data_IF_736426507835
#
_entry.id   IF_736426507835
#
_cell.length_a   1.000
_cell.length_b   1.000
_cell.length_c   1.000
_cell.angle_alpha   90.00
_cell.angle_beta   90.00
_cell.angle_gamma   90.00
#
_symmetry.space_group_name_H-M   'P 1'
#
loop_
_entity.id
_entity.type
_entity.pdbx_description
1 polymer ?
#
# COMPACT_ATOMS: atom_id res chain seq x y z
N UNK A 1 13.79 42.31 36.24
CA UNK A 1 12.75 41.35 36.36
C UNK A 1 11.44 42.22 35.78
N UNK A 2 10.95 41.88 34.44
CA UNK A 2 9.48 41.97 34.56
C UNK A 2 8.33 40.85 34.27
N UNK A 3 7.16 40.99 34.94
CA UNK A 3 6.43 40.40 35.22
C UNK A 3 5.61 39.64 34.01
N UNK A 4 5.58 37.79 34.67
CA UNK A 4 5.00 36.68 33.81
C UNK A 4 3.66 37.09 33.97
N UNK A 5 2.51 37.57 33.43
CA UNK A 5 0.95 37.48 33.29
C UNK A 5 0.76 38.34 32.02
N UNK A 6 1.22 37.21 30.93
CA UNK A 6 0.29 37.40 29.55
C UNK A 6 0.12 35.99 29.09
N UNK A 7 0.05 34.62 29.61
CA UNK A 7 0.10 33.06 28.98
C UNK A 7 -1.03 32.61 29.17
N UNK A 8 -1.93 33.60 30.65
CA UNK A 8 -3.26 32.59 30.94
C UNK A 8 -4.55 32.78 30.29
N UNK A 9 -4.78 33.44 29.00
CA UNK A 9 -5.65 34.60 28.54
C UNK A 9 -6.24 33.61 27.10
N UNK A 10 -5.71 31.98 27.00
CA UNK A 10 -6.18 31.81 25.56
C UNK A 10 -6.06 29.87 26.05
N UNK A 11 -6.25 29.76 27.04
CA UNK A 11 -6.31 27.69 27.47
C UNK A 11 -8.19 28.17 27.93
N UNK A 12 -9.29 28.07 26.60
CA UNK A 12 -10.34 27.59 26.93
C UNK A 12 -10.53 26.43 28.35
N UNK A 13 -11.84 26.91 29.15
CA UNK A 13 -11.41 26.16 30.04
C UNK A 13 -12.47 24.97 29.26
N UNK A 14 -11.51 23.64 29.56
CA UNK A 14 -12.23 22.19 29.24
C UNK A 14 -13.47 22.33 30.21
N UNK A 15 -14.59 22.77 29.53
CA UNK A 15 -15.81 22.50 29.84
C UNK A 15 -16.30 20.50 29.20
N UNK A 16 -15.87 19.85 30.66
CA UNK A 16 -15.87 18.67 30.34
C UNK A 16 -17.67 18.38 30.62
N UNK A 17 -18.15 18.44 29.12
CA UNK A 17 -19.41 18.25 28.96
C UNK A 17 -19.60 16.89 29.13
N UNK A 18 -20.30 16.46 30.52
CA UNK A 18 -20.49 15.02 30.98
C UNK A 18 -21.34 14.37 29.90
N UNK A 19 -21.40 14.41 28.68
CA UNK A 19 -21.99 13.16 28.03
C UNK A 19 -21.06 12.13 28.57
N UNK A 20 -21.71 11.09 28.70
CA UNK A 20 -20.93 10.11 28.91
C UNK A 20 -20.25 9.17 27.04
N UNK A 21 -19.42 9.50 26.86
CA UNK A 21 -19.22 9.49 25.69
C UNK A 21 -18.86 7.92 25.36
N UNK A 22 -19.74 7.35 25.26
CA UNK A 22 -19.20 5.76 24.99
C UNK A 22 -18.42 5.43 23.79
N UNK A 23 -16.92 5.30 24.60
CA UNK A 23 -15.87 5.29 24.10
C UNK A 23 -16.14 3.90 22.57
N UNK A 24 -15.45 4.42 21.59
CA UNK A 24 -15.44 3.94 20.62
C UNK A 24 -15.16 2.11 20.43
N UNK A 25 -15.83 1.05 19.94
CA UNK A 25 -15.00 -0.61 20.51
C UNK A 25 -13.68 -0.51 19.87
N UNK A 26 -13.55 0.53 18.40
CA UNK A 26 -12.29 0.54 17.98
C UNK A 26 -10.78 1.31 18.65
N UNK A 27 -10.96 2.08 19.35
CA UNK A 27 -10.53 3.14 20.58
C UNK A 27 -10.51 1.82 22.13
N UNK A 28 -11.35 0.97 22.64
CA UNK A 28 -11.22 0.17 23.45
C UNK A 28 -10.42 -1.39 23.22
N UNK A 29 -10.36 -1.65 22.22
CA UNK A 29 -9.71 -2.36 21.23
C UNK A 29 -7.94 -2.16 21.51
N UNK A 30 -7.80 -1.05 21.05
CA UNK A 30 -6.25 -0.10 21.21
C UNK A 30 -5.81 -0.40 22.17
N UNK A 31 -7.03 0.26 23.42
CA UNK A 31 -6.83 0.45 24.61
C UNK A 31 -6.19 -1.08 25.26
N UNK A 32 -7.28 -2.00 24.91
CA UNK A 32 -6.28 -3.35 25.43
C UNK A 32 -5.17 -4.13 24.64
N UNK A 33 -4.99 -3.77 23.46
CA UNK A 33 -3.53 -3.80 23.13
C UNK A 33 -2.57 -3.85 23.86
N UNK A 34 -2.49 -1.99 23.87
CA UNK A 34 -1.97 -1.40 24.57
C UNK A 34 -1.34 -1.88 26.35
N UNK A 35 -2.98 -2.27 26.50
CA UNK A 35 -2.44 -2.70 28.10
C UNK A 35 -1.43 -4.05 28.08
N UNK A 36 -2.01 -5.24 27.28
CA UNK A 36 -1.46 -6.35 26.98
C UNK A 36 0.18 -5.94 26.56
N UNK A 37 0.95 -5.34 25.56
CA UNK A 37 2.21 -4.88 25.42
C UNK A 37 2.46 -4.53 26.65
N UNK A 38 2.13 -3.26 27.57
CA UNK A 38 2.61 -3.13 28.70
C UNK A 38 3.16 -3.80 29.57
N UNK A 39 2.35 -4.65 29.65
CA UNK A 39 2.60 -5.96 30.56
C UNK A 39 3.29 -7.26 30.24
N UNK A 40 3.65 -6.87 28.47
CA UNK A 40 4.49 -8.04 27.92
C UNK A 40 6.25 -7.00 28.65
N UNK A 41 5.87 -6.04 28.50
CA UNK A 41 6.69 -4.90 29.06
C UNK A 41 7.80 -5.11 30.60
N UNK A 42 6.77 -5.50 31.34
CA UNK A 42 6.90 -5.91 32.56
C UNK A 42 6.55 -3.68 33.19
N UNK A 43 5.45 -3.64 32.30
CA UNK A 43 5.41 -2.15 32.98
C UNK A 43 3.90 -2.38 33.59
N UNK A 44 3.34 -1.44 34.52
CA UNK A 44 1.80 -1.39 34.75
C UNK A 44 1.45 -0.41 33.92
N UNK A 45 0.07 -0.53 33.38
CA UNK A 45 -0.09 -0.17 32.20
C UNK A 45 -0.77 1.43 32.71
N UNK A 46 -0.41 2.58 31.89
CA UNK A 46 -1.06 3.86 32.79
C UNK A 46 -1.04 4.79 31.47
N UNK A 47 -1.76 4.95 30.70
CA UNK A 47 -2.22 5.54 29.75
C UNK A 47 -2.18 7.28 29.56
N UNK A 48 -2.45 7.44 31.03
CA UNK A 48 -2.52 9.37 30.88
C UNK A 48 -0.77 9.69 30.75
N UNK A 49 -0.16 8.66 31.47
CA UNK A 49 1.09 8.99 31.91
C UNK A 49 2.34 8.85 30.92
N UNK A 50 1.54 8.33 29.84
CA UNK A 50 2.36 7.79 29.27
C UNK A 50 2.35 8.48 27.69
N UNK A 51 0.68 9.58 27.59
CA UNK A 51 0.96 10.47 26.45
C UNK A 51 1.32 11.95 27.48
N UNK A 52 1.38 11.93 28.40
CA UNK A 52 1.75 13.00 29.25
C UNK A 52 3.88 12.88 28.85
N UNK A 53 4.17 11.91 28.95
CA UNK A 53 5.67 11.51 28.69
C UNK A 53 5.74 11.48 27.08
N UNK A 54 4.85 11.52 26.23
CA UNK A 54 5.19 11.37 24.84
C UNK A 54 5.90 9.91 24.39
N UNK A 55 5.36 8.87 25.75
CA UNK A 55 5.20 7.48 25.39
C UNK A 55 4.36 7.04 24.50
N UNK A 56 3.59 7.06 24.44
CA UNK A 56 2.33 7.15 23.49
C UNK A 56 2.27 8.24 22.51
N UNK A 57 2.32 8.18 21.24
CA UNK A 57 1.72 8.89 20.41
C UNK A 57 0.90 9.06 19.28
N UNK A 58 0.16 9.22 18.35
CA UNK A 58 -0.43 8.96 17.21
C UNK A 58 -0.29 9.91 16.04
N UNK A 59 -0.56 8.77 15.04
CA UNK A 59 -0.63 9.16 13.66
C UNK A 59 -1.73 9.07 12.97
N UNK A 60 -2.12 10.12 12.17
CA UNK A 60 -3.24 10.34 11.19
C UNK A 60 -2.43 9.74 9.35
N UNK A 61 -2.90 8.54 9.00
CA UNK A 61 -2.78 8.42 7.73
C UNK A 61 -3.93 8.84 6.86
N UNK A 62 -3.95 9.36 6.09
CA UNK A 62 -4.79 10.48 5.43
C UNK A 62 -4.63 9.66 3.43
N UNK A 63 -5.67 10.10 2.91
CA UNK A 63 -5.74 9.25 1.55
C UNK A 63 -6.77 10.40 0.24
N UNK A 64 -6.37 10.60 -0.67
CA UNK A 64 -6.88 11.55 -1.64
C UNK A 64 -7.84 10.87 -2.70
N UNK A 65 -9.28 11.86 -2.51
CA UNK A 65 -10.26 11.17 -3.87
C UNK A 65 -9.89 12.55 -4.45
N UNK A 66 -9.73 11.48 -5.92
CA UNK A 66 -9.65 12.15 -7.21
C UNK A 66 -9.87 11.41 -7.90
N UNK A 67 -10.47 11.82 -9.26
CA UNK A 67 -11.24 10.56 -10.59
C UNK A 67 -9.67 10.68 -11.63
N UNK A 68 -10.15 9.41 -12.17
CA UNK A 68 -9.30 8.83 -13.04
C UNK A 68 -7.78 9.10 -12.79
N UNK A 69 -6.60 8.63 -13.66
CA UNK A 69 -4.83 8.24 -13.37
C UNK A 69 -4.59 9.09 -12.56
N UNK A 70 -4.32 10.58 -12.54
CA UNK A 70 -4.24 11.63 -12.03
C UNK A 70 -3.84 12.69 -12.60
N UNK A 71 -2.29 14.03 -12.65
CA UNK A 71 -2.40 14.90 -12.91
C UNK A 71 -2.59 15.97 -11.65
N UNK A 72 -2.49 17.29 -12.36
CA UNK A 72 -3.36 18.79 -11.68
C UNK A 72 -4.85 18.55 -11.14
N UNK A 73 -5.31 18.32 -10.25
CA UNK A 73 -6.51 18.61 -9.45
C UNK A 73 -6.88 18.76 -7.98
N UNK A 74 -8.45 19.42 -8.16
CA UNK A 74 -8.78 19.53 -6.38
C UNK A 74 -9.04 18.15 -6.34
N UNK A 75 -8.23 18.28 -5.26
CA UNK A 75 -8.53 16.66 -4.19
C UNK A 75 -9.26 16.69 -3.04
N UNK A 76 -9.44 16.01 -2.81
CA UNK A 76 -10.44 15.90 -1.15
C UNK A 76 -9.60 15.12 -0.45
N UNK A 77 -9.29 15.53 0.53
CA UNK A 77 -8.42 14.65 2.04
C UNK A 77 -9.11 13.96 2.83
N UNK A 78 -9.11 12.52 2.99
CA UNK A 78 -9.56 11.96 4.06
C UNK A 78 -8.86 10.67 4.65
N UNK A 79 -9.00 10.80 6.02
CA UNK A 79 -8.41 9.71 7.28
C UNK A 79 -8.74 8.18 6.70
N UNK A 80 -7.68 8.07 6.76
CA UNK A 80 -7.97 6.43 6.42
C UNK A 80 -7.56 5.49 8.02
N UNK A 81 -6.72 6.05 8.62
CA UNK A 81 -5.96 4.88 9.59
C UNK A 81 -5.32 5.51 10.48
N UNK A 82 -5.85 5.57 11.86
CA UNK A 82 -5.19 6.29 13.12
C UNK A 82 -4.42 5.02 13.82
N UNK A 83 -3.01 5.25 13.93
CA UNK A 83 -2.37 4.28 14.39
C UNK A 83 -1.74 4.89 15.95
N UNK A 84 -1.48 4.14 16.83
CA UNK A 84 -1.26 4.61 17.90
C UNK A 84 0.15 4.14 18.21
N UNK A 85 1.32 4.54 18.25
CA UNK A 85 2.77 3.82 19.02
C UNK A 85 3.16 4.82 20.16
N UNK A 86 3.29 3.15 20.48
CA UNK A 86 4.18 3.16 22.46
C UNK A 86 5.21 2.43 22.42
N UNK A 87 5.95 3.17 22.96
CA UNK A 87 7.13 3.12 23.34
C UNK A 87 7.73 3.02 24.66
N UNK A 88 8.57 1.81 25.10
CA UNK A 88 8.63 1.31 26.50
C UNK A 88 9.40 2.43 27.11
N UNK A 89 8.98 2.43 28.28
CA UNK A 89 9.88 3.81 29.84
C UNK A 89 10.92 3.40 29.76
N UNK A 90 11.11 1.92 29.80
CA UNK A 90 13.09 1.48 30.12
C UNK A 90 13.53 1.09 28.61
N UNK A 91 14.95 1.25 28.50
CA UNK A 91 15.76 0.62 27.74
C UNK A 91 15.67 -0.35 27.72
N UNK A 92 15.82 -1.65 27.05
CA UNK A 92 16.29 -3.19 27.11
C UNK A 92 17.02 -3.35 25.92
N UNK A 93 18.21 -4.26 26.88
CA UNK A 93 19.25 -5.13 26.23
C UNK A 93 18.97 -5.84 24.99
N UNK A 94 19.38 -5.42 23.75
CA UNK A 94 18.88 -6.11 22.83
C UNK A 94 20.60 -6.68 22.03
N UNK A 95 20.83 -7.83 21.92
CA UNK A 95 21.95 -8.62 20.65
C UNK A 95 21.74 -8.36 19.25
N UNK A 96 22.17 -7.49 18.77
CA UNK A 96 22.29 -7.60 17.48
C UNK A 96 22.79 -8.78 16.95
N UNK A 97 22.55 -8.82 15.46
CA UNK A 97 23.16 -10.27 14.71
C UNK A 97 24.51 -10.41 14.79
N UNK A 98 25.45 -9.11 14.91
CA UNK A 98 26.60 -8.86 14.53
C UNK A 98 27.69 -9.17 16.12
N UNK A 99 26.72 -9.41 17.02
CA UNK A 99 27.20 -9.51 18.42
C UNK A 99 26.84 -8.61 19.45
N UNK A 100 27.07 -7.28 18.72
CA UNK A 100 26.90 -5.38 19.18
C UNK A 100 25.63 -5.62 20.28
N UNK A 101 25.91 -5.07 21.34
CA UNK A 101 24.59 -5.47 22.60
C UNK A 101 24.61 -3.93 22.44
N UNK A 102 23.15 -3.34 22.67
CA UNK A 102 22.62 -2.50 22.72
C UNK A 102 21.59 -2.04 23.57
N UNK A 103 21.52 -0.98 23.93
CA UNK A 103 20.08 -0.37 25.00
C UNK A 103 18.82 0.02 24.10
N UNK A 104 17.89 -0.05 24.00
CA UNK A 104 16.99 0.78 22.90
C UNK A 104 15.53 0.34 23.09
N UNK A 105 15.02 1.47 23.80
CA UNK A 105 13.28 1.23 23.75
C UNK A 105 12.89 0.46 22.70
N UNK A 106 12.15 -0.36 23.27
CA UNK A 106 11.07 -1.37 22.33
C UNK A 106 9.71 -0.03 21.87
N UNK A 107 9.13 -0.56 20.73
CA UNK A 107 7.86 0.41 20.02
C UNK A 107 6.97 -0.51 19.35
N UNK A 108 5.79 -0.04 19.72
CA UNK A 108 4.95 -0.83 18.92
C UNK A 108 4.05 -0.05 18.64
N UNK A 109 3.74 -0.29 16.98
CA UNK A 109 2.29 0.16 16.50
C UNK A 109 1.17 -0.27 16.60
N UNK A 110 0.34 0.08 17.29
CA UNK A 110 -1.61 -0.12 17.35
C UNK A 110 -2.27 0.56 16.19
N UNK A 111 -2.86 -0.57 15.96
CA UNK A 111 -3.65 0.49 14.56
C UNK A 111 -5.23 0.50 15.17
N UNK A 112 -5.85 1.75 15.54
CA UNK A 112 -6.74 2.21 15.52
C UNK A 112 -7.59 2.27 14.44
N UNK A 113 -8.34 0.81 14.20
CA UNK A 113 -9.36 0.75 13.27
C UNK A 113 -10.64 1.89 13.36
N UNK A 114 -10.43 3.15 13.86
CA UNK A 114 -11.76 3.91 13.60
C UNK A 114 -11.66 4.75 12.47
N UNK A 115 -13.17 4.97 12.62
CA UNK A 115 -13.47 5.74 10.71
C UNK A 115 -14.27 6.60 11.35
N UNK A 116 -13.37 7.80 11.44
CA UNK A 116 -13.84 9.18 11.43
C UNK A 116 -14.74 9.18 10.46
N UNK A 117 -16.09 10.03 10.73
CA UNK A 117 -16.99 10.52 10.05
C UNK A 117 -16.51 11.44 9.22
N UNK A 118 -16.58 12.27 8.38
CA UNK A 118 -15.74 13.31 7.41
C UNK A 118 -16.72 14.00 6.94
N UNK A 119 -17.77 14.85 7.36
CA UNK A 119 -18.64 15.85 6.99
C UNK A 119 -18.20 16.48 5.34
N UNK A 120 -17.17 17.38 6.17
CA UNK A 120 -16.33 18.10 5.45
C UNK A 120 -14.96 17.88 4.95
N UNK A 121 -14.42 16.91 3.75
CA UNK A 121 -13.29 16.84 3.82
C UNK A 121 -12.25 18.12 3.67
N UNK A 122 -10.76 18.30 3.62
CA UNK A 122 -10.19 19.26 3.53
C UNK A 122 -9.57 19.01 1.53
N UNK A 123 -10.07 19.96 1.17
CA UNK A 123 -10.12 20.36 -0.46
C UNK A 123 -8.60 21.25 -0.55
N UNK A 124 -8.13 20.78 -1.95
CA UNK A 124 -6.62 21.77 -2.20
C UNK A 124 -6.50 21.12 -3.49
N UNK A 125 -5.84 22.19 -4.46
CA UNK A 125 -5.28 21.89 -5.79
C UNK A 125 -3.58 21.42 -5.23
N UNK A 126 -3.44 19.96 -6.32
CA UNK A 126 -2.22 19.55 -6.14
C UNK A 126 -2.10 18.78 -7.32
N UNK A 127 -1.06 18.09 -7.74
CA UNK A 127 -0.70 17.06 -8.31
C UNK A 127 -0.73 15.43 -8.36
N UNK A 128 -1.29 15.04 -8.45
CA UNK A 128 -1.79 14.08 -7.89
C UNK A 128 -1.90 12.50 -8.79
N UNK A 129 -1.57 11.19 -8.40
CA UNK A 129 -1.28 10.41 -8.88
C UNK A 129 -1.89 8.80 -8.23
N UNK A 130 -2.42 7.50 -9.13
CA UNK A 130 -2.55 6.41 -8.59
C UNK A 130 -1.85 5.24 -9.29
N UNK A 131 -1.20 4.89 -8.33
CA UNK A 131 -0.53 3.33 -9.00
C UNK A 131 -1.11 1.91 -8.00
N UNK A 132 -1.44 1.46 -8.90
CA UNK A 132 -1.71 0.11 -8.46
C UNK A 132 -0.24 -1.07 -8.16
N UNK A 133 -0.13 -1.54 -6.77
CA UNK A 133 0.43 -2.22 -6.15
C UNK A 133 0.86 -3.44 -6.62
N UNK A 134 2.30 -3.68 -6.88
CA UNK A 134 2.75 -5.67 -6.90
C UNK A 134 2.38 -5.75 -5.17
N UNK A 135 1.88 -6.87 -5.63
CA UNK A 135 1.33 -7.72 -4.33
C UNK A 135 2.50 -8.07 -3.40
N UNK A 136 3.61 -8.54 -3.70
CA UNK A 136 4.72 -8.31 -2.44
C UNK A 136 4.90 -6.68 -1.82
N UNK A 137 4.53 -5.73 -2.29
CA UNK A 137 4.77 -4.40 -1.87
C UNK A 137 3.04 -4.28 -0.63
N UNK A 138 2.54 -4.62 -1.07
CA UNK A 138 0.81 -4.73 -0.10
C UNK A 138 1.67 -5.06 1.19
N UNK A 139 2.25 -4.29 1.68
CA UNK A 139 2.94 -3.79 3.52
C UNK A 139 3.26 -3.23 3.63
N UNK A 140 2.56 -1.99 4.75
CA UNK A 140 2.69 -0.67 5.09
C UNK A 140 4.07 0.03 5.33
N UNK A 141 4.71 -0.88 6.56
CA UNK A 141 5.76 -0.74 6.63
C UNK A 141 7.01 -1.46 5.83
N UNK A 142 6.75 -2.00 4.80
CA UNK A 142 7.69 -1.82 3.71
C UNK A 142 7.46 -0.42 2.87
N UNK A 143 6.61 0.39 2.71
CA UNK A 143 6.10 1.22 1.58
C UNK A 143 7.09 2.85 2.54
N UNK A 144 6.21 2.51 4.16
CA UNK A 144 6.60 3.53 5.12
C UNK A 144 8.31 3.55 4.85
N UNK A 145 8.79 2.65 4.79
CA UNK A 145 10.39 2.38 5.03
C UNK A 145 11.22 3.15 3.82
N UNK A 146 10.39 2.49 2.87
CA UNK A 146 10.62 2.82 1.25
C UNK A 146 10.16 4.50 1.08
N UNK A 147 9.52 4.89 1.65
CA UNK A 147 9.22 6.19 1.00
C UNK A 147 9.97 7.35 1.91
N UNK A 148 10.50 6.94 2.95
CA UNK A 148 10.46 7.81 4.23
C UNK A 148 12.44 7.48 4.18
N UNK A 149 12.57 6.82 3.44
CA UNK A 149 14.00 6.57 3.25
C UNK A 149 14.25 7.82 1.84
N UNK A 150 13.58 7.68 0.54
CA UNK A 150 13.20 8.16 -0.20
C UNK A 150 13.42 10.38 -0.21
N UNK A 151 12.14 10.21 0.72
CA UNK A 151 12.09 11.52 1.55
C UNK A 151 13.39 12.32 2.38
N UNK A 152 14.00 11.52 3.14
CA UNK A 152 15.49 11.42 3.30
C UNK A 152 16.33 12.01 2.28
N UNK A 153 16.46 11.27 1.24
CA UNK A 153 17.22 11.84 0.56
C UNK A 153 16.98 12.90 -0.48
N UNK A 154 15.62 12.95 -0.47
CA UNK A 154 15.02 14.48 -0.80
C UNK A 154 15.63 15.70 -0.41
N UNK A 155 15.46 15.19 0.79
CA UNK A 155 15.77 16.29 1.83
C UNK A 155 17.01 16.32 1.88
N UNK A 156 17.96 15.58 2.17
CA UNK A 156 19.44 15.57 2.46
C UNK A 156 20.64 15.55 1.34
N UNK A 157 20.26 15.09 0.10
CA UNK A 157 20.53 15.56 -1.59
C UNK A 157 20.44 16.15 -2.05
N UNK A 158 18.96 16.33 -1.98
CA UNK A 158 18.30 17.66 -2.80
C UNK A 158 17.83 18.90 -2.16
N UNK A 159 18.10 18.63 -1.26
CA UNK A 159 17.54 20.25 -0.32
C UNK A 159 16.03 20.26 -0.41
N UNK A 160 15.21 19.37 -0.68
CA UNK A 160 13.64 19.49 -0.71
C UNK A 160 13.36 19.24 0.23
N UNK A 161 11.95 19.69 0.97
CA UNK A 161 11.34 20.01 2.09
C UNK A 161 11.08 18.70 2.48
N UNK A 162 10.93 18.37 3.26
CA UNK A 162 10.76 16.73 3.81
C UNK A 162 9.11 16.17 3.38
N UNK A 163 8.15 16.85 3.93
CA UNK A 163 6.80 16.66 3.09
C UNK A 163 6.49 16.97 1.88
N UNK A 164 7.95 17.17 0.99
CA UNK A 164 7.61 17.76 -0.46
C UNK A 164 6.51 16.51 -1.32
N UNK A 165 6.76 15.33 -0.67
CA UNK A 165 5.80 14.12 -1.28
C UNK A 165 4.89 13.54 -0.34
N UNK A 166 3.74 13.83 -0.38
CA UNK A 166 2.46 12.70 0.45
C UNK A 166 2.34 11.83 -0.35
N UNK A 167 1.93 10.49 0.39
CA UNK A 167 1.59 9.03 -0.19
C UNK A 167 0.35 8.54 0.34
N UNK A 168 -0.45 7.49 0.13
CA UNK A 168 -1.46 6.74 0.75
C UNK A 168 -1.31 5.73 0.27
N UNK A 169 -2.14 4.33 1.24
CA UNK A 169 -1.76 3.54 0.55
C UNK A 169 -3.50 2.82 0.84
N UNK A 170 -3.99 2.36 -0.02
CA UNK A 170 -5.11 1.54 -0.16
C UNK A 170 -5.38 0.40 -0.09
N UNK A 171 -5.32 -0.15 1.11
CA UNK A 171 -5.17 -1.91 1.02
C UNK A 171 -6.64 -2.75 0.29
N UNK A 172 -7.43 -2.48 0.68
CA UNK A 172 -8.97 -2.51 0.03
C UNK A 172 -8.80 -2.15 -1.48
N UNK A 173 -8.18 -1.42 -1.95
CA UNK A 173 -8.24 -0.99 -3.58
C UNK A 173 -6.86 -1.76 -4.23
N UNK A 174 -5.98 -1.67 -3.60
CA UNK A 174 -4.22 -2.22 -3.51
C UNK A 174 -3.73 -0.69 -4.47
N UNK A 175 -4.24 -0.02 -4.23
CA UNK A 175 -3.38 1.65 -4.68
C UNK A 175 -2.42 1.86 -3.90
N UNK A 176 -1.64 2.68 -4.54
CA UNK A 176 -0.27 3.78 -3.80
C UNK A 176 -0.68 4.88 -4.60
N UNK A 177 -1.74 5.92 -3.73
CA UNK A 177 -1.60 7.11 -4.04
C UNK A 177 -0.47 8.31 -3.71
N UNK A 178 -0.03 9.05 -4.63
CA UNK A 178 1.16 9.98 -4.91
C UNK A 178 1.07 11.51 -5.22
N UNK A 179 1.18 12.29 -4.46
CA UNK A 179 1.04 13.81 -4.60
C UNK A 179 1.80 14.69 -4.13
N UNK A 180 2.19 15.46 -4.46
CA UNK A 180 3.01 16.56 -4.29
C UNK A 180 2.20 18.04 -2.91
N UNK A 181 3.23 18.58 -1.87
CA UNK A 181 2.67 19.10 -0.90
C UNK A 181 2.07 20.54 -1.48
N UNK A 182 2.76 20.73 -2.39
CA UNK A 182 3.07 21.68 -2.97
C UNK A 182 3.22 21.58 -5.01
N UNK A 183 2.00 22.68 -5.53
CA UNK A 183 1.42 22.07 -6.83
C UNK A 183 2.85 22.49 -8.22
N UNK A 184 3.59 22.28 -7.25
CA UNK A 184 4.73 22.78 -8.66
C UNK A 184 5.00 21.88 -9.91
N UNK A 185 4.75 20.64 -10.23
CA UNK A 185 4.97 19.69 -11.13
C UNK A 185 6.51 19.00 -11.14
N UNK A 186 6.69 18.74 -10.17
CA UNK A 186 8.06 17.91 -10.12
C UNK A 186 7.92 16.57 -10.64
N UNK A 187 6.83 16.08 -9.41
CA UNK A 187 6.60 14.76 -9.87
C UNK A 187 5.75 14.67 -11.15
N UNK A 188 5.19 15.42 -11.75
CA UNK A 188 4.62 15.56 -13.03
C UNK A 188 6.04 15.27 -13.90
N UNK A 189 7.01 16.35 -13.93
CA UNK A 189 8.09 16.05 -14.32
C UNK A 189 8.81 14.50 -14.46
N UNK A 190 8.97 13.76 -13.24
CA UNK A 190 9.35 12.96 -13.10
C UNK A 190 9.06 11.55 -13.75
N UNK A 191 7.53 12.08 -13.98
CA UNK A 191 6.59 10.61 -14.27
C UNK A 191 6.42 10.51 -16.14
N UNK A 192 6.26 11.75 -16.39
CA UNK A 192 6.55 12.13 -17.77
C UNK A 192 8.03 12.07 -18.41
N UNK A 193 9.06 12.98 -18.21
CA UNK A 193 9.91 12.99 -18.39
C UNK A 193 11.29 11.47 -18.05
N UNK A 194 10.39 11.04 -16.77
CA UNK A 194 11.97 10.89 -16.06
C UNK A 194 13.36 11.49 -15.39
N UNK A 195 12.63 13.09 -15.38
CA UNK A 195 13.75 13.92 -14.83
C UNK A 195 12.96 14.70 -13.96
N UNK A 196 13.32 15.20 -12.93
CA UNK A 196 12.97 16.15 -11.72
C UNK A 196 13.68 17.37 -11.42
N UNK A 197 13.16 18.10 -12.27
CA UNK A 197 14.09 19.83 -12.10
C UNK A 197 14.37 20.43 -11.16
N UNK A 198 15.10 20.19 -10.17
CA UNK A 198 14.91 20.81 -8.66
C UNK A 198 14.99 22.77 -8.87
N UNK A 199 15.82 23.08 -10.09
CA UNK A 199 16.36 24.84 -10.07
C UNK A 199 17.01 24.41 -11.62
N UNK A 200 17.39 25.65 -12.13
CA UNK A 200 17.99 26.63 -13.60
C UNK A 200 19.62 25.64 -13.75
N UNK A 201 20.16 24.85 -12.94
CA UNK A 201 21.02 23.58 -13.02
C UNK A 201 21.28 22.83 -12.52
N UNK A 202 20.37 22.05 -11.72
CA UNK A 202 20.02 20.97 -10.95
C UNK A 202 18.75 19.99 -11.67
N UNK A 203 19.12 18.57 -12.00
CA UNK A 203 17.80 17.80 -12.38
C UNK A 203 18.38 16.62 -11.87
N UNK A 204 17.42 15.66 -11.64
CA UNK A 204 17.57 13.98 -10.88
C UNK A 204 16.99 13.25 -12.15
N UNK A 205 17.64 12.39 -12.63
CA UNK A 205 16.85 11.47 -12.82
C UNK A 205 16.15 9.79 -12.77
N UNK A 206 15.23 9.63 -12.80
CA UNK A 206 14.88 8.17 -12.20
C UNK A 206 16.07 7.15 -12.02
N UNK A 207 17.10 6.93 -13.15
CA UNK A 207 18.18 6.57 -13.14
C UNK A 207 18.87 6.77 -11.28
N UNK A 208 18.76 8.04 -11.67
CA UNK A 208 20.45 9.10 -10.73
C UNK A 208 19.50 8.11 -9.17
N UNK A 209 18.37 8.31 -9.15
CA UNK A 209 17.50 8.19 -7.68
C UNK A 209 17.75 6.91 -7.39
N UNK A 210 17.51 5.74 -8.71
CA UNK A 210 17.71 4.30 -8.34
C UNK A 210 19.23 4.12 -7.66
N UNK A 211 20.01 4.89 -8.16
CA UNK A 211 21.44 4.31 -7.45
C UNK A 211 21.75 4.95 -6.84
N UNK A 212 21.07 5.96 -6.05
CA UNK A 212 21.22 7.17 -4.47
C UNK A 212 20.46 5.92 -3.85
N UNK A 213 19.45 5.40 -3.85
CA UNK A 213 18.79 4.47 -2.73
C UNK A 213 19.32 3.45 -2.74
N UNK A 214 20.29 3.10 -3.71
CA UNK A 214 21.41 1.74 -3.54
C UNK A 214 22.44 2.38 -2.81
N UNK A 215 23.27 3.01 -2.79
CA UNK A 215 24.49 3.47 -2.92
C UNK A 215 25.00 4.89 -2.20
N UNK A 216 23.40 5.62 -1.07
CA UNK A 216 23.78 6.92 -0.51
C UNK A 216 24.12 6.34 0.81
N UNK A 217 25.09 7.23 1.44
CA UNK A 217 26.57 6.88 2.35
C UNK A 217 25.06 7.16 3.90
N UNK A 218 24.61 6.56 4.47
CA UNK A 218 24.19 6.17 5.75
C UNK A 218 25.05 7.25 7.07
N UNK A 219 25.07 8.29 7.00
CA UNK A 219 25.66 9.03 8.16
C UNK A 219 24.96 9.28 9.56
N UNK A 220 25.48 9.70 10.31
CA UNK A 220 24.61 10.30 11.50
C UNK A 220 23.50 11.18 11.39
N UNK A 221 23.83 12.05 10.25
CA UNK A 221 22.67 13.07 9.78
C UNK A 221 21.69 13.23 9.54
N UNK A 222 22.03 11.50 8.76
CA UNK A 222 20.97 10.94 7.27
C UNK A 222 20.30 10.12 8.68
N UNK A 223 20.86 9.41 9.53
CA UNK A 223 20.15 8.91 10.47
C UNK A 223 19.27 9.64 11.62
N UNK A 224 19.95 10.62 11.69
CA UNK A 224 18.64 11.82 12.75
C UNK A 224 17.60 12.42 12.04
N UNK A 225 17.92 12.41 10.38
CA UNK A 225 16.92 12.83 9.50
C UNK A 225 15.61 11.61 9.16
N UNK A 226 16.26 10.23 9.04
CA UNK A 226 15.41 8.78 9.33
C UNK A 226 14.05 9.15 10.13
N UNK A 227 14.87 8.98 11.72
CA UNK A 227 14.14 9.34 12.53
C UNK A 227 13.33 10.27 13.08
N UNK A 228 13.50 11.01 12.52
CA UNK A 228 13.02 12.36 12.41
C UNK A 228 11.62 11.92 11.16
N UNK A 229 11.61 12.03 10.14
CA UNK A 229 10.69 11.33 9.48
C UNK A 229 9.60 10.19 9.99
N UNK A 230 9.82 9.02 10.44
CA UNK A 230 9.55 8.20 11.14
C UNK A 230 10.18 7.24 12.18
N UNK A 231 10.01 7.56 13.57
CA UNK A 231 10.60 7.14 14.61
C UNK A 231 10.55 5.49 14.42
N UNK A 232 9.53 4.47 14.35
CA UNK A 232 9.26 3.89 14.25
C UNK A 232 10.06 2.66 12.88
N UNK A 233 10.06 3.27 12.37
CA UNK A 233 10.19 2.34 10.74
C UNK A 233 11.86 2.49 11.06
N UNK A 234 12.30 3.88 11.21
CA UNK A 234 13.92 4.24 11.53
C UNK A 234 14.31 3.77 13.12
N UNK A 235 14.03 3.34 13.93
CA UNK A 235 14.29 3.11 15.38
C UNK A 235 15.75 2.92 14.67
N UNK A 236 16.24 3.29 16.46
CA UNK A 236 17.69 2.68 17.00
C UNK A 236 17.85 1.50 16.29
N UNK A 237 17.55 0.44 16.63
CA UNK A 237 17.32 -1.03 16.63
C UNK A 237 17.68 -0.82 14.96
N UNK A 238 16.72 -0.83 14.23
CA UNK A 238 17.00 -0.90 12.47
C UNK A 238 17.52 -0.23 12.21
N UNK A 239 18.08 0.78 12.49
CA UNK A 239 19.49 1.62 11.88
C UNK A 239 20.92 1.36 12.92
N UNK A 240 20.92 0.32 13.51
CA UNK A 240 21.96 -0.26 13.93
C UNK A 240 22.25 -1.34 12.72
N UNK A 241 21.79 -1.83 12.82
CA UNK A 241 20.98 -3.20 11.60
C UNK A 241 21.28 -3.22 10.08
N UNK A 242 22.65 -3.64 10.11
CA UNK A 242 23.32 -3.67 8.14
C UNK A 242 22.04 -4.06 7.68
N UNK A 243 21.56 -5.40 8.14
CA UNK A 243 20.44 -6.61 7.43
C UNK A 243 18.86 -5.16 7.18
N UNK A 244 18.66 -5.15 8.43
CA UNK A 244 17.74 -4.14 8.13
C UNK A 244 17.94 -2.87 7.09
N UNK A 245 19.22 -2.07 7.31
CA UNK A 245 19.42 -0.87 6.65
C UNK A 245 19.07 -1.88 4.73
N UNK A 246 19.94 -2.77 4.56
CA UNK A 246 19.75 -3.45 2.98
C UNK A 246 18.32 -3.90 2.77
N UNK A 247 17.57 -4.12 3.99
CA UNK A 247 16.12 -4.08 3.11
C UNK A 247 15.69 -2.89 2.87
N UNK A 248 16.05 -1.95 3.94
CA UNK A 248 14.94 -0.70 3.70
C UNK A 248 15.53 -0.49 2.35
N UNK A 249 17.27 -0.20 1.91
CA UNK A 249 17.11 0.03 0.31
C UNK A 249 16.62 -1.18 -0.90
N UNK A 250 16.05 -1.45 -0.29
CA UNK A 250 15.45 -2.41 -1.73
C UNK A 250 13.94 -2.09 -1.75
N UNK A 251 13.36 -1.86 -0.32
CA UNK A 251 12.00 -1.40 0.13
C UNK A 251 12.21 0.05 -0.91
N UNK A 252 13.01 0.98 -0.46
CA UNK A 252 13.22 2.44 -1.13
C UNK A 252 13.48 2.11 -2.91
N UNK A 253 14.22 1.17 -3.34
CA UNK A 253 14.07 1.13 -4.51
C UNK A 253 13.23 0.57 -5.20
N UNK A 254 12.18 -0.05 -4.91
CA UNK A 254 10.74 -0.57 -5.20
C UNK A 254 10.30 0.91 -5.36
N UNK A 255 10.28 1.68 -4.46
CA UNK A 255 9.56 2.98 -4.12
C UNK A 255 9.82 3.75 -5.26
N UNK A 256 11.11 4.11 -5.50
CA UNK A 256 11.39 4.95 -7.07
C UNK A 256 10.55 4.24 -8.26
N UNK A 257 10.60 3.03 -8.69
CA UNK A 257 9.57 3.05 -9.69
C UNK A 257 7.96 2.96 -9.39
N UNK A 258 7.51 3.09 -7.98
CA UNK A 258 6.27 3.76 -8.39
C UNK A 258 6.09 5.12 -8.34
N UNK A 259 7.04 6.26 -7.83
CA UNK A 259 7.50 7.11 -8.11
C UNK A 259 7.42 7.82 -9.77
N UNK A 260 8.42 7.47 -10.35
CA UNK A 260 8.52 7.21 -11.99
C UNK A 260 7.88 6.49 -12.61
N UNK A 261 7.21 6.33 -12.60
CA UNK A 261 5.71 5.13 -13.29
C UNK A 261 6.56 3.90 -13.72
N UNK A 262 7.55 3.80 -13.42
CA UNK A 262 8.20 2.57 -14.71
C UNK A 262 8.36 1.24 -14.29
N UNK A 263 8.19 0.07 -15.25
CA UNK A 263 8.73 -0.96 -15.23
C UNK A 263 9.90 -1.57 -15.78
N UNK A 264 10.48 -2.50 -15.51
CA UNK A 264 11.63 -3.44 -16.54
C UNK A 264 10.91 -4.43 -17.20
N UNK A 265 10.30 -4.72 -18.13
CA UNK A 265 9.76 -5.30 -18.41
C UNK A 265 10.41 -5.99 -20.12
N UNK A 266 11.81 -6.68 -19.43
CA UNK A 266 12.71 -7.29 -20.92
C UNK A 266 12.11 -8.10 -21.82
N UNK A 267 11.47 -7.64 -22.75
CA UNK A 267 10.72 -8.34 -23.65
C UNK A 267 11.81 -8.72 -25.04
N UNK A 268 13.01 -9.28 -24.69
CA UNK A 268 14.36 -9.31 -25.44
C UNK A 268 14.65 -8.39 -26.78
N UNK A 269 13.78 -7.50 -26.99
CA UNK A 269 13.94 -6.58 -27.79
C UNK A 269 13.02 -7.09 -29.10
N UNK A 270 12.08 -7.90 -29.10
CA UNK A 270 11.33 -8.74 -30.14
C UNK A 270 9.83 -8.34 -29.50
N UNK A 271 9.03 -7.91 -30.84
CA UNK A 271 7.56 -8.01 -30.16
C UNK A 271 7.29 -9.37 -30.51
N UNK A 272 6.71 -9.66 -29.15
CA UNK A 272 6.38 -10.75 -28.82
C UNK A 272 4.47 -11.15 -28.82
N UNK A 273 3.46 -11.40 -29.58
CA UNK A 273 2.10 -11.69 -29.92
C UNK A 273 2.18 -12.71 -28.79
N UNK A 274 1.29 -12.25 -27.68
CA UNK A 274 0.32 -13.28 -26.94
C UNK A 274 -1.15 -13.40 -27.04
N UNK A 275 -1.58 -14.24 -27.08
CA UNK A 275 -2.91 -15.10 -26.37
C UNK A 275 -3.63 -14.25 -26.00
N UNK A 276 -4.66 -13.57 -26.02
CA UNK A 276 -5.80 -12.80 -24.89
C UNK A 276 -6.25 -13.85 -24.28
N UNK A 277 -6.30 -15.13 -24.84
CA UNK A 277 -7.51 -16.66 -24.30
C UNK A 277 -6.01 -17.60 -23.42
N UNK A 278 -6.98 -18.50 -22.55
CA UNK A 278 -5.52 -19.03 -22.68
C UNK A 278 -5.68 -20.56 -23.48
N UNK A 279 -4.22 -21.00 -23.62
CA UNK A 279 -4.41 -22.40 -24.55
C UNK A 279 -5.25 -23.64 -24.10
N UNK A 280 -5.31 -23.56 -22.90
CA UNK A 280 -5.75 -24.68 -21.83
C UNK A 280 -6.93 -23.95 -20.76
N UNK A 281 -8.20 -24.48 -20.70
CA UNK A 281 -9.32 -24.00 -19.16
C UNK A 281 -7.96 -23.91 -17.95
N UNK A 282 -8.62 -22.58 -17.75
CA UNK A 282 -7.74 -22.03 -16.22
C UNK A 282 -8.79 -21.76 -15.67
N UNK A 283 -8.97 -21.69 -14.34
CA UNK A 283 -9.62 -20.86 -13.17
C UNK A 283 -8.91 -19.82 -12.74
N UNK A 284 -9.44 -19.06 -12.83
CA UNK A 284 -8.70 -17.25 -12.22
C UNK A 284 -9.32 -17.00 -11.08
N UNK A 285 -8.56 -16.98 -10.13
CA UNK A 285 -9.07 -16.34 -8.51
C UNK A 285 -8.17 -14.76 -8.47
N UNK A 286 -8.90 -13.78 -8.07
CA UNK A 286 -8.39 -12.85 -7.92
C UNK A 286 -9.25 -12.00 -6.75
N UNK A 287 -8.65 -10.90 -6.18
CA UNK A 287 -9.12 -10.53 -4.94
C UNK A 287 -8.88 -8.97 -4.65
N UNK A 288 -9.97 -7.86 -4.74
CA UNK A 288 -9.50 -6.81 -4.26
C UNK A 288 -11.21 -5.91 -3.71
N UNK A 289 -11.16 -4.96 -3.39
CA UNK A 289 -12.37 -4.15 -2.42
C UNK A 289 -12.74 -4.95 -1.42
N UNK A 290 -11.90 -5.63 -0.60
CA UNK A 290 -12.70 -6.70 0.71
C UNK A 290 -14.02 -8.28 -0.36
N UNK A 291 -13.63 -8.02 -1.63
CA UNK A 291 -14.23 -9.07 -2.95
C UNK A 291 -13.00 -9.75 -3.39
N UNK A 292 -14.21 -11.38 -3.54
CA UNK A 292 -12.52 -12.48 -4.07
C UNK A 292 -13.73 -12.57 -5.46
N UNK A 293 -12.67 -12.95 -6.38
CA UNK A 293 -13.76 -13.39 -8.04
C UNK A 293 -12.87 -14.83 -8.53
N UNK A 294 -14.04 -15.58 -8.38
CA UNK A 294 -13.81 -16.72 -9.86
C UNK A 294 -13.94 -16.20 -10.82
N UNK A 295 -13.00 -16.34 -12.11
CA UNK A 295 -13.01 -16.54 -12.94
C UNK A 295 -12.57 -17.79 -14.21
N UNK A 296 -13.61 -17.93 -15.10
CA UNK A 296 -13.15 -19.33 -15.54
C UNK A 296 -12.52 -18.72 -17.32
N UNK A 297 -11.46 -18.87 -17.47
CA UNK A 297 -10.65 -18.93 -18.55
C UNK A 297 -10.70 -19.76 -19.26
N UNK A 298 -11.23 -20.17 -20.53
CA UNK A 298 -11.51 -20.99 -21.85
C UNK A 298 -10.72 -21.06 -23.02
N UNK A 299 -10.39 -21.42 -23.79
CA UNK A 299 -9.99 -21.49 -25.62
C UNK A 299 -10.73 -20.86 -26.01
N UNK A 300 -12.17 -21.42 -25.88
CA UNK A 300 -13.15 -21.51 -26.82
C UNK A 300 -13.99 -20.09 -26.54
N UNK A 301 -14.73 -19.98 -25.09
CA UNK A 301 -15.20 -18.67 -24.14
C UNK A 301 -14.72 -18.09 -24.19
N UNK A 302 -13.44 -17.40 -23.97
CA UNK A 302 -12.30 -16.19 -23.32
C UNK A 302 -12.90 -16.30 -21.64
N UNK A 303 -13.40 -15.55 -21.49
CA UNK A 303 -12.81 -15.11 -19.91
C UNK A 303 -14.30 -14.90 -19.39
N UNK A 304 -15.04 -15.72 -18.28
CA UNK A 304 -15.86 -15.37 -17.65
C UNK A 304 -16.22 -15.18 -16.31
N UNK A 305 -16.84 -13.84 -15.87
CA UNK A 305 -16.53 -13.77 -14.28
C UNK A 305 -17.74 -14.72 -13.78
N UNK A 306 -17.52 -16.01 -13.17
CA UNK A 306 -18.55 -16.81 -12.58
C UNK A 306 -19.39 -15.80 -11.47
N UNK A 307 -18.37 -15.82 -10.49
CA UNK A 307 -18.82 -15.16 -9.21
C UNK A 307 -17.91 -14.08 -8.62
N UNK A 308 -18.86 -13.17 -7.92
CA UNK A 308 -18.19 -12.40 -7.08
C UNK A 308 -18.60 -12.32 -5.91
N UNK A 309 -18.20 -12.47 -4.84
CA UNK A 309 -18.24 -12.54 -3.32
C UNK A 309 -17.66 -11.85 -2.62
N UNK A 310 -17.90 -11.11 -0.72
CA UNK A 310 -17.04 -10.95 0.13
C UNK A 310 -16.04 -12.17 0.18
N UNK A 311 -14.79 -11.64 0.38
CA UNK A 311 -13.66 -12.43 0.72
C UNK A 311 -13.99 -13.37 1.91
N UNK A 312 -14.53 -12.35 3.04
CA UNK A 312 -14.54 -13.83 3.98
C UNK A 312 -15.86 -14.57 4.51
N UNK A 313 -16.51 -14.84 3.37
CA UNK A 313 -17.15 -15.80 3.07
C UNK A 313 -16.80 -16.99 3.07
N UNK A 314 -17.64 -17.40 4.21
CA UNK A 314 -17.43 -19.30 4.07
C UNK A 314 -17.53 -20.17 3.03
N UNK A 315 -18.79 -19.33 2.38
CA UNK A 315 -18.90 -20.41 0.93
C UNK A 315 -17.85 -20.33 -0.28
N UNK A 316 -17.10 -19.80 -0.07
CA UNK A 316 -16.14 -19.45 -1.42
C UNK A 316 -15.13 -20.48 -1.76
N UNK A 317 -14.77 -21.05 -0.76
CA UNK A 317 -14.65 -22.64 -1.03
C UNK A 317 -15.35 -23.72 -1.71
N UNK A 318 -16.56 -23.53 -0.59
CA UNK A 318 -17.50 -24.22 -2.20
C UNK A 318 -17.57 -24.17 -3.33
N UNK A 319 -17.85 -22.71 -3.52
CA UNK A 319 -17.57 -22.24 -5.10
C UNK A 319 -16.56 -22.38 -5.95
N UNK A 320 -15.00 -22.51 -5.43
CA UNK A 320 -14.38 -23.01 -5.94
C UNK A 320 -14.32 -24.47 -6.53
N UNK A 321 -15.00 -25.10 -5.46
CA UNK A 321 -15.06 -26.92 -5.75
C UNK A 321 -16.08 -27.07 -7.01
N UNK A 322 -17.17 -26.02 -6.54
CA UNK A 322 -18.35 -26.56 -8.06
C UNK A 322 -18.04 -25.71 -8.98
N UNK A 323 -17.08 -25.09 -9.16
CA UNK A 323 -16.80 -24.57 -10.43
C UNK A 323 -15.55 -25.30 -11.10
N UNK A 324 -14.85 -26.28 -10.55
CA UNK A 324 -14.15 -27.21 -10.65
C UNK A 324 -14.46 -28.61 -11.55
N UNK A 325 -15.23 -28.67 -10.89
CA UNK A 325 -16.57 -29.77 -10.39
C UNK A 325 -17.34 -29.97 -12.28
N UNK A 326 -17.97 -28.82 -12.15
CA UNK A 326 -18.64 -27.96 -13.19
C UNK A 326 -17.84 -28.02 -14.88
N UNK A 327 -16.54 -27.51 -14.36
CA UNK A 327 -15.26 -27.31 -15.93
C UNK A 327 -14.18 -28.62 -15.60
N UNK A 328 -14.46 -29.98 -15.60
CA UNK A 328 -13.85 -30.55 -15.23
C UNK A 328 -12.62 -30.89 -16.42
N UNK A 329 -12.29 -29.92 -17.44
CA UNK A 329 -11.41 -29.19 -18.23
C UNK A 329 -10.65 -28.59 -17.66
N UNK A 330 -10.79 -28.08 -16.83
CA UNK A 330 -9.76 -26.51 -16.10
C UNK A 330 -8.51 -27.66 -15.27
N UNK A 331 -7.17 -27.21 -15.54
CA UNK A 331 -6.06 -27.89 -15.85
C UNK A 331 -5.23 -26.63 -14.51
N UNK A 332 -5.56 -25.63 -14.10
CA UNK A 332 -4.92 -25.15 -13.16
C UNK A 332 -5.92 -24.03 -12.40
N UNK A 333 -5.13 -23.57 -11.36
CA UNK A 333 -5.92 -22.34 -10.81
C UNK A 333 -4.98 -21.50 -10.27
N UNK A 334 -5.09 -20.13 -11.22
CA UNK A 334 -4.24 -19.70 -11.14
C UNK A 334 -4.45 -18.33 -11.02
N UNK A 335 -3.63 -17.29 -9.56
CA UNK A 335 -4.29 -16.23 -8.84
C UNK A 335 -2.39 -15.56 -9.04
N UNK A 336 -2.87 -14.14 -8.86
CA UNK A 336 -2.29 -13.25 -8.49
C UNK A 336 -2.23 -12.34 -6.97
N UNK A 337 -1.15 -13.35 -6.38
CA UNK A 337 -0.11 -12.85 -5.25
C UNK A 337 -1.45 -12.90 -4.17
N UNK A 338 -2.44 -13.64 -4.20
CA UNK A 338 -3.46 -14.87 -3.01
C UNK A 338 -3.15 -15.89 -2.26
N UNK A 339 -1.89 -15.85 -1.88
CA UNK A 339 -1.40 -17.34 -1.55
C UNK A 339 -2.01 -17.51 0.49
N UNK A 340 -2.36 -16.73 1.09
CA UNK A 340 -2.59 -16.47 2.03
C UNK A 340 -4.03 -16.99 2.04
N UNK A 341 -4.95 -16.65 0.93
CA UNK A 341 -6.11 -17.19 0.78
C UNK A 341 -6.13 -18.26 0.29
N UNK A 342 -5.75 -18.48 -0.87
CA UNK A 342 -5.40 -19.96 -1.53
C UNK A 342 -5.24 -21.09 -0.09
N UNK A 343 -3.77 -20.75 0.76
CA UNK A 343 -4.37 -21.84 1.40
C UNK A 343 -4.95 -21.74 2.82
N UNK A 344 -6.27 -21.41 3.08
CA UNK A 344 -7.30 -21.22 3.87
C UNK A 344 -8.69 -21.90 3.08
N UNK A 345 -8.33 -21.37 1.72
CA UNK A 345 -9.54 -21.76 0.88
C UNK A 345 -9.87 -22.90 -0.09
N UNK A 346 -8.50 -23.72 -0.63
CA UNK A 346 -8.02 -24.52 -0.92
C UNK A 346 -7.68 -25.67 -0.61
N UNK A 347 -7.99 -26.82 -0.71
CA UNK A 347 -7.12 -28.25 -0.36
C UNK A 347 -5.90 -28.33 -0.63
N UNK A 348 -5.43 -28.96 0.54
CA UNK A 348 -3.75 -29.15 -0.09
C UNK A 348 -3.86 -30.12 -1.31
N UNK A 349 -4.66 -30.93 -1.44
CA UNK A 349 -4.36 -31.93 -2.61
C UNK A 349 -3.89 -31.41 -3.96
N UNK A 350 -4.61 -30.32 -4.04
CA UNK A 350 -4.60 -28.97 -5.34
C UNK A 350 -3.91 -28.37 -5.29
N UNK A 351 -2.75 -27.93 -4.63
CA UNK A 351 -1.54 -27.11 -4.68
C UNK A 351 -0.89 -27.52 -5.73
N UNK A 352 -0.31 -28.90 -6.76
CA UNK A 352 -0.19 -29.41 -7.56
C UNK A 352 -0.43 -28.34 -8.68
N UNK A 353 -1.79 -28.17 -8.57
CA UNK A 353 -2.70 -27.43 -9.64
C UNK A 353 -2.48 -25.94 -9.83
N UNK A 354 -2.17 -24.75 -8.30
CA UNK A 354 -2.01 -23.61 -8.44
C UNK A 354 -1.08 -23.02 -8.98
N UNK A 355 -0.97 -22.44 -9.80
CA UNK A 355 0.05 -21.22 -10.27
C UNK A 355 -0.43 -20.02 -8.91
N UNK A 356 0.39 -19.27 -8.92
CA UNK A 356 0.94 -17.65 -8.39
C UNK A 356 1.64 -17.04 -9.34
N UNK A 357 1.25 -16.29 -10.23
CA UNK A 357 1.55 -15.90 -10.79
C UNK A 357 2.72 -14.32 -10.08
N UNK A 358 2.22 -13.89 -9.35
CA UNK A 358 3.14 -13.00 -8.76
C UNK A 358 4.42 -13.28 -8.28
N UNK A 359 4.55 -14.28 -7.49
CA UNK A 359 5.65 -15.45 -6.90
C UNK A 359 6.86 -15.17 -8.54
N UNK A 360 6.08 -15.95 -9.44
CA UNK A 360 7.05 -16.03 -10.76
C UNK A 360 7.52 -15.14 -11.70
N UNK A 361 6.40 -13.96 -11.57
CA UNK A 361 7.37 -13.20 -12.25
C UNK A 361 8.05 -12.33 -11.13
N UNK A 362 7.75 -12.17 -10.10
CA UNK A 362 8.87 -11.58 -9.30
C UNK A 362 10.45 -12.04 -9.18
N UNK A 363 10.28 -13.49 -9.51
CA UNK A 363 12.02 -14.00 -9.62
C UNK A 363 12.43 -13.84 -10.90
N UNK A 364 11.49 -13.77 -11.75
CA UNK A 364 12.11 -13.07 -13.41
C UNK A 364 12.32 -11.41 -13.10
N UNK A 365 11.52 -10.65 -12.96
CA UNK A 365 11.93 -9.07 -12.43
C UNK A 365 11.98 -8.62 -10.93
N UNK A 366 13.02 -7.69 -11.25
CA UNK A 366 13.42 -7.06 -9.85
C UNK A 366 12.56 -5.76 -9.97
N UNK A 367 11.83 -5.33 -10.46
CA UNK A 367 10.63 -4.03 -10.67
C UNK A 367 9.78 -4.48 -9.76
N UNK A 368 8.76 -3.41 -9.68
CA UNK A 368 7.20 -4.01 -9.15
C UNK A 368 6.49 -4.05 -10.27
N UNK A 369 5.97 -5.28 -10.50
CA UNK A 369 5.01 -5.68 -11.37
C UNK A 369 3.41 -5.96 -10.58
N UNK A 370 2.72 -4.90 -11.04
CA UNK A 370 1.13 -4.65 -11.12
C UNK A 370 0.45 -4.83 -12.10
N UNK A 371 -0.94 -5.39 -11.83
CA UNK A 371 -1.47 -5.50 -13.20
C UNK A 371 -1.83 -4.67 -14.28
N UNK A 372 -2.21 -3.61 -13.36
CA UNK A 372 -2.17 -1.98 -13.94
C UNK A 372 -1.62 -1.84 -14.92
N UNK A 373 0.00 -1.93 -14.74
CA UNK A 373 0.75 -1.37 -15.33
C UNK A 373 1.29 -2.39 -16.48
N UNK A 374 0.90 -3.95 -16.11
CA UNK A 374 1.34 -4.88 -17.20
C UNK A 374 0.17 -4.67 -18.38
N UNK A 375 -1.39 -4.04 -18.26
CA UNK A 375 -2.13 -3.94 -18.76
C UNK A 375 -1.82 -2.85 -19.62
N UNK A 376 -1.11 -1.76 -19.17
CA UNK A 376 -1.02 -0.22 -19.71
C UNK A 376 0.55 -0.90 -21.41
N UNK A 377 1.18 -1.51 -20.58
CA UNK A 377 2.34 -1.68 -21.41
C UNK A 377 2.14 -3.09 -22.53
N UNK A 378 1.21 -4.12 -22.19
CA UNK A 378 0.81 -4.96 -23.36
C UNK A 378 -0.79 -4.67 -24.41
N UNK A 379 -1.16 -3.80 -23.74
CA UNK A 379 -2.61 -3.46 -24.33
C UNK A 379 -2.40 -2.01 -24.74
N UNK A 380 -1.67 -0.79 -24.00
CA UNK A 380 -1.46 0.37 -24.53
C UNK A 380 -3.11 1.19 -23.79
N UNK A 381 -3.71 0.72 -22.72
CA UNK A 381 -4.99 1.59 -22.13
C UNK A 381 -4.31 0.81 -20.70
N UNK A 382 -4.62 2.53 -20.32
CA UNK A 382 -4.80 2.55 -18.82
C UNK A 382 -6.45 2.27 -18.45
N UNK A 383 -7.32 1.92 -19.12
CA UNK A 383 -8.08 1.31 -18.82
C UNK A 383 -9.04 0.69 -16.82
N UNK A 384 -7.96 -0.29 -16.67
CA UNK A 384 -7.87 -1.33 -15.27
C UNK A 384 -7.83 -0.46 -14.61
N UNK A 385 -6.75 0.87 -14.49
CA UNK A 385 -6.49 1.55 -13.49
C UNK A 385 -7.37 2.89 -13.37
N UNK A 386 -7.81 3.57 -14.45
CA UNK A 386 -8.83 4.55 -14.05
C UNK A 386 -9.87 4.11 -12.99
N UNK A 387 -10.33 2.59 -13.70
CA UNK A 387 -11.67 1.74 -13.30
C UNK A 387 -11.20 1.58 -11.95
N UNK A 388 -9.93 0.67 -11.00
CA UNK A 388 -10.17 1.16 -9.95
C UNK A 388 -9.76 1.71 -9.36
N UNK A 389 -9.20 3.31 -9.42
CA UNK A 389 -9.32 4.28 -8.82
C UNK A 389 -10.84 5.01 -8.31
N UNK A 390 -11.55 4.62 -10.04
CA UNK A 390 -12.89 5.55 -9.62
C UNK A 390 -13.65 4.55 -8.98
N UNK A 391 -13.44 3.16 -8.63
CA UNK A 391 -14.55 2.36 -7.39
C UNK A 391 -13.72 2.17 -6.06
N UNK A 392 -12.06 2.86 -5.81
CA UNK A 392 -11.88 3.65 -4.87
C UNK A 392 -11.93 4.21 -4.27
N UNK A 393 -12.73 5.73 -4.76
CA UNK A 393 -13.45 6.87 -4.47
C UNK A 393 -14.33 6.38 -3.71
N UNK A 394 -15.39 5.74 -4.75
CA UNK A 394 -16.80 5.12 -4.42
C UNK A 394 -16.63 4.43 -2.96
N UNK A 395 -16.05 3.70 -3.09
CA UNK A 395 -15.91 2.75 -2.03
C UNK A 395 -15.50 3.49 -0.78
N UNK A 396 -14.83 4.46 -0.64
CA UNK A 396 -13.88 4.98 0.43
C UNK A 396 -15.46 6.23 0.99
N UNK A 397 -16.09 6.78 -0.20
CA UNK A 397 -16.89 7.67 0.07
C UNK A 397 -18.49 7.32 0.95
N UNK A 398 -18.79 5.58 0.45
CA UNK A 398 -19.48 5.08 1.14
C UNK A 398 -19.38 4.33 3.00
N UNK A 399 -18.00 4.50 3.02
CA UNK A 399 -17.56 4.03 4.02
C UNK A 399 -17.46 5.26 4.74
N UNK A 400 -17.65 5.93 4.29
CA UNK A 400 -16.95 7.52 5.42
C UNK A 400 -18.46 7.85 5.79
N UNK A 401 -19.54 7.79 4.75
CA UNK A 401 -21.23 8.40 4.72
C UNK A 401 -21.57 7.68 5.11
N UNK A 402 -21.85 5.94 5.68
CA UNK A 402 -22.48 5.56 5.94
C UNK A 402 -23.95 5.09 5.66
N UNK A 403 -23.75 5.80 3.75
CA UNK A 403 -24.72 5.48 3.04
C UNK A 403 -24.37 4.09 2.62
N UNK A 404 -25.50 3.09 2.63
CA UNK A 404 -26.32 2.09 1.53
C UNK A 404 -26.85 2.97 0.85
N UNK A 405 -26.36 2.64 -1.14
CA UNK A 405 -26.64 3.38 -2.19
C UNK A 405 -26.03 3.84 -3.41
N UNK A 406 -25.59 2.75 -3.74
CA UNK A 406 -25.68 2.52 -5.10
C UNK A 406 -26.45 1.23 -5.32
N UNK A 407 -27.50 1.58 -6.37
CA UNK A 407 -28.50 0.54 -6.95
C UNK A 407 -27.36 -1.25 -6.63
N UNK A 408 -27.83 -1.89 -5.72
CA UNK A 408 -26.44 -3.50 -6.14
C UNK A 408 -26.45 -3.63 -7.35
N UNK A 409 -27.21 -3.90 -8.01
CA UNK A 409 -26.75 -4.30 -9.75
C UNK A 409 -26.17 -3.74 -10.42
N UNK A 410 -25.93 -1.94 -10.54
CA UNK A 410 -24.63 -1.22 -11.18
C UNK A 410 -23.30 -1.60 -10.51
N UNK A 411 -23.28 -1.34 -9.22
CA UNK A 411 -22.29 -1.97 -8.26
C UNK A 411 -21.60 -3.38 -8.87
N UNK A 412 -22.15 -4.54 -8.67
CA UNK A 412 -22.11 -5.31 -9.63
C UNK A 412 -21.36 -5.37 -10.90
N UNK A 413 -22.37 -5.08 -11.35
CA UNK A 413 -21.78 -4.64 -13.13
C UNK A 413 -20.12 -4.04 -13.09
N UNK A 414 -20.00 -2.73 -12.02
CA UNK A 414 -18.75 -2.36 -12.17
C UNK A 414 -17.59 -3.18 -11.46
N UNK A 415 -18.06 -3.89 -10.75
CA UNK A 415 -17.00 -5.44 -10.32
C UNK A 415 -16.73 -5.99 -11.23
N UNK A 416 -17.78 -6.89 -11.56
CA UNK A 416 -17.38 -7.65 -13.03
C UNK A 416 -16.70 -7.21 -13.89
N UNK A 417 -17.04 -5.69 -14.54
CA UNK A 417 -15.91 -5.43 -15.20
C UNK A 417 -14.71 -5.10 -14.60
N UNK A 418 -14.16 -4.80 -13.68
CA UNK A 418 -13.26 -5.21 -13.20
C UNK A 418 -12.30 -6.09 -12.95
N UNK A 419 -12.98 -7.32 -12.55
CA UNK A 419 -12.39 -8.16 -12.42
C UNK A 419 -12.25 -9.58 -13.76
N UNK A 420 -13.23 -8.98 -14.68
CA UNK A 420 -12.95 -9.32 -16.10
C UNK A 420 -11.86 -8.75 -16.74
N UNK A 421 -11.26 -7.14 -16.59
CA UNK A 421 -9.65 -6.48 -16.47
C UNK A 421 -8.57 -7.84 -16.06
N UNK A 422 -9.03 -7.64 -14.84
CA UNK A 422 -7.94 -8.34 -14.28
C UNK A 422 -7.61 -9.47 -14.62
N UNK A 423 -8.67 -10.53 -14.60
CA UNK A 423 -8.63 -12.00 -15.45
C UNK A 423 -7.86 -11.91 -16.47
N UNK A 424 -8.36 -10.62 -17.72
CA UNK A 424 -8.03 -11.14 -19.13
C UNK A 424 -6.49 -10.49 -18.75
N UNK A 425 -5.72 -9.34 -17.90
CA UNK A 425 -4.28 -9.06 -17.65
C UNK A 425 -3.43 -10.71 -16.79
N UNK A 426 -3.88 -11.14 -16.11
CA UNK A 426 -3.59 -12.67 -15.49
C UNK A 426 -3.11 -13.69 -16.51
N UNK A 427 -4.69 -14.04 -17.42
CA UNK A 427 -4.37 -14.49 -18.74
C UNK A 427 -3.38 -14.35 -19.40
N UNK A 428 -3.02 -13.02 -20.06
CA UNK A 428 -2.45 -12.47 -20.48
C UNK A 428 -0.63 -12.90 -19.99
N UNK A 429 -0.56 -12.63 -18.74
CA UNK A 429 0.75 -12.94 -17.85
C UNK A 429 0.89 -14.79 -17.90
N UNK A 430 0.07 -15.59 -17.93
CA UNK A 430 -0.20 -16.98 -17.38
C UNK A 430 0.46 -17.38 -18.68
N UNK A 431 -0.23 -16.87 -19.93
CA UNK A 431 0.39 -17.54 -21.25
C UNK A 431 1.55 -16.80 -21.27
N UNK A 432 2.30 -15.62 -21.01
CA UNK A 432 3.48 -15.38 -20.99
C UNK A 432 4.60 -16.84 -20.41
N UNK A 433 3.85 -16.46 -19.34
CA UNK A 433 4.86 -17.65 -18.09
C UNK A 433 5.06 -19.09 -18.70
N UNK A 434 3.83 -19.48 -19.15
CA UNK A 434 4.08 -20.88 -20.07
C UNK A 434 4.34 -21.22 -21.45
N UNK A 435 4.99 -19.76 -21.82
CA UNK A 435 5.71 -19.51 -23.21
C UNK A 435 4.64 -19.54 -24.18
N UNK A 436 3.56 -19.42 -24.50
CA UNK A 436 2.40 -19.43 -25.38
C UNK A 436 2.49 -18.63 -25.73
N UNK A 437 3.19 -18.16 -26.99
CA UNK A 437 3.30 -17.31 -27.40
C UNK A 437 3.31 -17.51 -28.86
N UNK A 438 2.47 -16.32 -30.02
CA UNK A 438 2.60 -16.85 -31.39
C UNK A 438 3.98 -16.96 -31.68
N UNK A 439 4.62 -17.84 -32.49
CA UNK A 439 5.78 -18.03 -33.09
C UNK A 439 5.86 -16.99 -34.49
#
# INVERSE_FOLDING_TARGET
MPNVTLLDQYIAPIHIISREWRTPQSIKNAISEYEIECRNWGQKPDLLSDIERRKLWSEVYTTLLFSGLGGFKLVKEYPMLVRWYLESRNKRRRVLDNEVVIYVYDVKAIDVFYKPRVKYPYEFFTYVYASDLDPSDMVLEKILRGMGFLKAIFRHKYGLPIDFIGYSIEFFSKLLKIWEWEPIGLLKSLRYKGIFQIDGGRSIKCEELIKDVKTYQIDEKFKLLLRYIDRYSFSEKVLADSKELSEIRKDAERMVHYLCNTVDIKLKGKIKLVFRTPKESILVLDSAFGKISISLATPDLGINVLEIMNDEDKSVAKKIMEALSSHQDVRYIVHYGLEDYIRKMIPTMLYSNVINLAEKMSSEYQTPISLGKVRAELTGKEDLMELQNEISGKHLLRNLRGKRGLDEDIEIEIYRKFFRLRAETIVILYNLYMGYIVQ
#
